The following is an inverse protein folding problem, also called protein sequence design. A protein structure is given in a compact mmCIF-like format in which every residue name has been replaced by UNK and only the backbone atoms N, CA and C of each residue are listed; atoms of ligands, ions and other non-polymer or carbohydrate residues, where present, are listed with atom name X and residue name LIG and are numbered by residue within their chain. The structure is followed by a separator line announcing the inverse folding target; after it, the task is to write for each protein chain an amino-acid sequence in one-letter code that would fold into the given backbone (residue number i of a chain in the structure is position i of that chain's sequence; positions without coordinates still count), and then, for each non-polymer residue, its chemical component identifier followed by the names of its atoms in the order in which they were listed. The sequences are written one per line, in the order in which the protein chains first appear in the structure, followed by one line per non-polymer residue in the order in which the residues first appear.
data_IF_863230602784
#
_entry.id   IF_863230602784
#
_cell.length_a   1.000
_cell.length_b   1.000
_cell.length_c   1.000
_cell.angle_alpha   90.00
_cell.angle_beta   90.00
_cell.angle_gamma   90.00
#
_symmetry.space_group_name_H-M   'P 1'
#
loop_
_entity.id
_entity.type
_entity.pdbx_description
1 polymer ?
#
# COMPACT_ATOMS: atom_id res chain seq x y z
N UNK A 1 14.38 -36.14 7.60
CA UNK A 1 14.58 -34.68 6.62
C UNK A 1 13.41 -33.82 7.72
N UNK A 2 14.11 -33.52 8.70
CA UNK A 2 12.98 -32.25 9.40
C UNK A 2 13.13 -30.56 8.45
N UNK A 3 12.01 -30.01 7.74
CA UNK A 3 12.02 -29.14 7.49
C UNK A 3 11.63 -28.25 8.79
N UNK A 4 12.84 -27.53 9.20
CA UNK A 4 12.59 -26.35 10.33
C UNK A 4 11.64 -25.15 9.22
N UNK A 5 10.42 -25.44 9.61
CA UNK A 5 9.83 -24.05 9.07
C UNK A 5 9.95 -22.47 10.13
N UNK A 6 11.14 -22.42 10.31
CA UNK A 6 11.48 -21.44 11.32
C UNK A 6 10.68 -20.16 11.03
N UNK A 7 9.44 -19.86 11.57
CA UNK A 7 8.72 -18.71 11.54
C UNK A 7 9.82 -17.72 11.55
N UNK A 8 9.60 -16.34 10.71
CA UNK A 8 10.69 -15.65 10.50
C UNK A 8 9.99 -14.72 11.84
N UNK A 9 11.31 -14.73 12.80
CA UNK A 9 11.09 -13.91 13.58
C UNK A 9 11.27 -12.10 13.24
N UNK A 10 9.50 -11.80 13.08
CA UNK A 10 9.72 -10.34 13.33
C UNK A 10 10.50 -9.21 13.84
N UNK A 11 11.47 -9.93 14.86
CA UNK A 11 11.67 -8.94 15.97
C UNK A 11 12.27 -7.45 15.98
N UNK A 12 12.13 -7.38 14.10
CA UNK A 12 11.91 -5.67 13.80
C UNK A 12 10.75 -5.10 12.98
N UNK A 13 10.04 -6.05 12.92
CA UNK A 13 8.23 -5.48 12.33
C UNK A 13 8.34 -4.15 12.52
N UNK A 14 8.03 -3.77 13.65
CA UNK A 14 7.64 -2.75 14.73
C UNK A 14 8.50 -1.30 14.17
N UNK A 15 10.11 -1.64 13.91
CA UNK A 15 10.92 -0.94 13.98
C UNK A 15 10.53 0.12 12.44
N UNK A 16 10.17 -1.23 11.77
CA UNK A 16 9.97 -0.69 9.78
C UNK A 16 8.62 -0.14 9.88
N UNK A 17 7.94 -0.56 10.35
CA UNK A 17 6.33 0.28 10.73
C UNK A 17 6.63 1.83 10.99
N UNK A 18 7.24 1.86 11.86
CA UNK A 18 7.57 3.04 12.49
C UNK A 18 8.61 4.26 11.49
N UNK A 19 9.56 3.46 11.10
CA UNK A 19 10.25 4.20 9.28
C UNK A 19 9.39 4.14 8.56
N UNK A 20 8.17 3.62 8.27
CA UNK A 20 7.73 3.90 6.87
C UNK A 20 6.31 5.03 7.75
N UNK A 21 5.66 4.82 8.76
CA UNK A 21 4.75 5.71 8.93
C UNK A 21 5.48 7.20 9.39
N UNK A 22 6.75 7.36 9.90
CA UNK A 22 7.92 8.50 10.43
C UNK A 22 8.03 9.55 8.67
N UNK A 23 8.23 8.96 7.46
CA UNK A 23 7.94 9.03 6.36
C UNK A 23 7.38 9.36 5.77
N UNK A 24 5.98 9.09 5.94
CA UNK A 24 4.69 9.38 5.74
C UNK A 24 4.78 10.88 5.98
N UNK A 25 4.60 10.88 7.93
CA UNK A 25 4.49 11.86 8.44
C UNK A 25 5.49 12.97 7.91
N UNK A 26 6.92 12.82 7.74
CA UNK A 26 8.06 14.13 7.35
C UNK A 26 7.69 14.39 5.47
N UNK A 27 6.06 14.04 5.10
CA UNK A 27 5.70 13.76 3.24
C UNK A 27 6.96 13.32 2.42
N UNK A 28 7.86 12.81 3.01
CA UNK A 28 8.59 11.87 2.03
C UNK A 28 8.33 11.23 1.44
N UNK A 29 7.12 10.09 1.68
CA UNK A 29 6.28 9.39 1.09
C UNK A 29 4.64 10.05 0.71
N UNK A 30 4.59 9.95 -0.49
CA UNK A 30 3.03 10.24 -0.44
C UNK A 30 2.00 8.79 -0.19
N UNK A 31 0.77 8.78 0.59
CA UNK A 31 0.55 8.09 1.17
C UNK A 31 -1.72 8.52 0.78
N UNK A 32 -1.54 7.54 -0.32
CA UNK A 32 -3.16 7.47 -0.61
C UNK A 32 -3.88 6.25 0.20
N UNK A 33 -5.18 6.61 0.86
CA UNK A 33 -5.92 5.74 0.86
C UNK A 33 -6.58 5.40 -0.02
N UNK A 34 -6.88 3.58 -0.19
CA UNK A 34 -7.29 2.63 -1.11
C UNK A 34 -8.94 3.59 -1.60
N UNK A 35 -10.00 3.63 -1.00
CA UNK A 35 -11.21 4.14 -0.66
C UNK A 35 -11.09 5.34 -1.51
N UNK A 36 -10.04 6.03 -1.94
CA UNK A 36 -10.44 7.57 -2.76
C UNK A 36 -9.91 7.19 -4.33
N UNK A 37 -9.62 5.97 -4.19
CA UNK A 37 -9.70 5.14 -6.27
C UNK A 37 -10.67 5.11 -6.44
N UNK A 38 -11.25 5.46 -7.66
CA UNK A 38 -12.09 4.94 -8.16
C UNK A 38 -11.55 4.86 -9.95
N UNK A 39 -12.83 4.42 -10.85
CA UNK A 39 -12.55 4.09 -11.57
C UNK A 39 -11.62 3.45 -12.60
N UNK A 40 -11.74 2.24 -11.53
CA UNK A 40 -10.94 1.00 -11.80
C UNK A 40 -10.92 0.34 -13.42
N UNK A 41 -10.02 -0.17 -13.96
CA UNK A 41 -9.98 -0.46 -15.27
C UNK A 41 -8.82 -1.30 -15.51
N UNK A 42 -9.02 -2.43 -15.71
CA UNK A 42 -7.99 -3.57 -16.19
C UNK A 42 -7.23 -3.46 -17.37
N UNK A 43 -5.72 -3.02 -16.99
CA UNK A 43 -5.27 -2.72 -18.34
C UNK A 43 -4.15 -3.82 -18.66
N UNK A 44 -4.57 -4.93 -17.76
CA UNK A 44 -3.38 -5.75 -17.86
C UNK A 44 -3.86 -7.70 -17.08
N UNK A 45 -2.86 -8.42 -17.92
CA UNK A 45 -3.08 -9.55 -16.45
C UNK A 45 -1.80 -10.40 -17.09
N UNK A 46 -1.46 -11.05 -15.87
CA UNK A 46 -0.03 -11.86 -16.21
C UNK A 46 -0.02 -12.81 -14.68
N UNK A 47 1.16 -13.73 -14.56
CA UNK A 47 1.42 -14.65 -13.49
C UNK A 47 1.14 -13.61 -12.13
N UNK A 48 1.36 -12.44 -12.07
CA UNK A 48 1.56 -11.90 -10.61
C UNK A 48 0.10 -11.17 -10.49
N UNK A 49 -0.68 -11.62 -11.18
CA UNK A 49 -2.44 -10.70 -10.87
C UNK A 49 -2.65 -9.72 -12.11
N UNK A 50 -3.86 -8.95 -11.70
CA UNK A 50 -3.90 -7.16 -12.48
C UNK A 50 -3.37 -6.88 -12.66
N UNK A 51 -3.22 -5.59 -13.42
CA UNK A 51 -2.98 -4.32 -13.07
C UNK A 51 -4.16 -3.64 -13.97
N UNK A 52 -4.52 -2.51 -12.49
CA UNK A 52 -5.71 -1.59 -12.48
C UNK A 52 -5.10 -0.23 -13.00
N UNK A 53 -5.88 0.57 -14.31
CA UNK A 53 -5.95 1.95 -13.63
C UNK A 53 -6.76 2.36 -12.96
N UNK A 54 -6.71 3.57 -12.10
CA UNK A 54 -7.70 4.10 -11.32
C UNK A 54 -7.36 5.52 -11.66
N UNK A 55 -8.93 6.24 -10.96
CA UNK A 55 -8.56 7.54 -10.47
C UNK A 55 -7.86 7.88 -9.70
N UNK A 56 -7.33 8.64 -8.99
CA UNK A 56 -7.16 9.22 -7.53
C UNK A 56 -8.33 10.60 -7.14
N UNK A 57 -9.48 10.11 -6.80
CA UNK A 57 -10.83 11.36 -6.23
C UNK A 57 -10.22 11.84 -5.42
N UNK A 58 -9.52 13.10 -5.12
CA UNK A 58 -9.34 13.64 -4.18
C UNK A 58 -11.18 14.39 -4.27
N UNK A 59 -11.80 14.39 -3.71
CA UNK A 59 -13.28 14.84 -3.72
C UNK A 59 -13.04 15.44 -2.12
N UNK A 60 -11.85 15.68 -2.02
CA UNK A 60 -12.10 16.95 -0.64
C UNK A 60 -13.59 17.57 -1.50
N UNK A 61 -14.54 17.19 -0.73
CA UNK A 61 -15.53 18.13 -0.85
C UNK A 61 -15.49 19.65 -0.30
N UNK A 62 -15.61 20.18 -1.08
CA UNK A 62 -15.21 22.10 -1.20
C UNK A 62 -16.66 21.71 -0.74
N UNK A 63 -17.57 21.31 0.72
CA UNK A 63 -18.68 22.54 0.62
C UNK A 63 -18.87 23.90 1.21
N UNK A 64 -19.19 24.11 -0.39
CA UNK A 64 -19.66 25.78 -0.20
C UNK A 64 -20.24 26.32 1.33
#
# INVERSE_FOLDING_TARGET
MSNNNEMQNFENADEWINWIEEAINKRQIKFYEYEHFNDFQVIGSGAFGKVFRASYNNAENYFA
#
